data_IF_303738460455
#
_entry.id   IF_303738460455
#
_cell.length_a   1.000
_cell.length_b   1.000
_cell.length_c   1.000
_cell.angle_alpha   90.00
_cell.angle_beta   90.00
_cell.angle_gamma   90.00
#
_symmetry.space_group_name_H-M   'P 1'
#
loop_
_entity.id
_entity.type
_entity.pdbx_description
1 polymer ?
#
# COMPACT_ATOMS: atom_id res chain seq x y z
N UNK A 1 13.02 5.96 -57.10
CA UNK A 1 11.79 6.03 -56.57
C UNK A 1 11.22 5.25 -55.30
N UNK A 2 12.07 5.66 -53.99
CA UNK A 2 12.01 4.46 -53.09
C UNK A 2 10.78 3.87 -52.53
N UNK A 3 10.09 3.17 -53.27
CA UNK A 3 8.67 2.94 -52.42
C UNK A 3 8.52 2.87 -50.77
N UNK A 4 8.45 4.22 -50.27
CA UNK A 4 8.84 4.18 -48.54
C UNK A 4 7.66 3.56 -47.93
N UNK A 5 7.99 2.14 -47.73
CA UNK A 5 6.90 0.94 -47.08
C UNK A 5 6.61 1.59 -45.64
N UNK A 6 5.48 2.37 -45.96
CA UNK A 6 4.73 2.56 -44.71
C UNK A 6 4.43 1.63 -43.18
N UNK A 7 5.01 0.77 -43.09
CA UNK A 7 4.73 -0.13 -41.81
C UNK A 7 6.23 -0.37 -40.96
N UNK A 8 5.67 0.24 -39.73
CA UNK A 8 6.89 -0.35 -38.32
C UNK A 8 5.80 0.15 -37.37
N UNK A 9 4.29 0.30 -37.34
CA UNK A 9 3.75 0.12 -36.35
C UNK A 9 4.49 -1.49 -35.36
N UNK A 10 5.40 -1.15 -34.85
CA UNK A 10 6.08 -1.65 -33.76
C UNK A 10 5.02 -1.18 -32.44
N UNK A 11 4.12 -1.92 -32.47
CA UNK A 11 3.24 -2.23 -31.28
C UNK A 11 3.54 -3.17 -30.48
N UNK A 12 4.86 -3.18 -30.18
CA UNK A 12 5.75 -3.89 -28.73
C UNK A 12 4.61 -3.86 -27.81
N UNK A 13 3.63 -4.34 -27.65
CA UNK A 13 2.62 -4.90 -26.87
C UNK A 13 2.57 -6.21 -26.25
N UNK A 14 3.91 -5.65 -25.33
CA UNK A 14 3.83 -6.58 -23.97
C UNK A 14 4.87 -6.26 -23.10
N UNK A 15 5.31 -4.94 -22.93
CA UNK A 15 5.67 -4.15 -21.76
C UNK A 15 4.61 -3.75 -20.78
N UNK A 16 4.57 -4.24 -19.57
CA UNK A 16 3.72 -3.78 -18.60
C UNK A 16 4.60 -2.16 -18.26
N UNK A 17 3.41 -0.94 -19.08
CA UNK A 17 3.42 0.30 -18.83
C UNK A 17 3.47 0.33 -17.00
N UNK A 18 4.78 1.45 -17.15
CA UNK A 18 4.81 1.84 -15.63
C UNK A 18 3.98 2.44 -15.03
N UNK A 19 3.39 2.28 -13.77
CA UNK A 19 2.38 3.03 -13.04
C UNK A 19 2.35 4.56 -13.22
N UNK A 20 1.35 5.34 -13.45
CA UNK A 20 1.51 6.66 -13.37
C UNK A 20 1.08 6.95 -12.67
N UNK A 21 2.12 8.29 -12.28
CA UNK A 21 2.31 9.17 -11.35
C UNK A 21 0.75 9.13 -10.45
N UNK A 22 -0.02 9.22 -10.79
CA UNK A 22 -1.54 9.20 -10.25
C UNK A 22 -2.10 7.62 -9.54
N UNK A 23 -1.72 6.75 -10.22
CA UNK A 23 -1.74 5.34 -10.02
C UNK A 23 -1.00 5.10 -8.67
N UNK A 24 0.49 5.39 -8.37
CA UNK A 24 0.89 5.08 -7.87
C UNK A 24 0.77 6.23 -6.51
N UNK A 25 -0.15 7.38 -6.83
CA UNK A 25 -0.62 8.31 -5.77
C UNK A 25 -2.14 7.60 -5.04
N UNK A 26 -2.92 6.86 -5.39
CA UNK A 26 -4.22 5.93 -5.34
C UNK A 26 -3.80 4.89 -4.60
N UNK A 27 -2.26 4.44 -5.41
CA UNK A 27 -2.24 3.30 -4.17
C UNK A 27 -1.58 3.30 -2.97
N UNK A 28 -0.62 4.08 -2.62
CA UNK A 28 0.14 4.89 -1.50
C UNK A 28 -1.45 5.67 -0.66
N UNK A 29 -2.54 5.80 -1.23
CA UNK A 29 -3.57 6.36 -0.71
C UNK A 29 -4.71 4.92 0.34
N UNK A 30 -4.58 4.47 -0.50
CA UNK A 30 -5.25 2.75 -0.09
C UNK A 30 -4.62 2.11 0.48
N UNK A 31 -3.20 2.07 0.60
CA UNK A 31 -2.31 1.53 2.18
C UNK A 31 -2.85 2.17 3.06
N UNK A 32 -2.25 3.48 2.95
CA UNK A 32 -2.94 4.08 4.19
C UNK A 32 -3.99 4.26 4.97
N UNK A 33 -4.97 4.33 4.25
CA UNK A 33 -6.03 3.63 4.44
C UNK A 33 -6.41 2.73 5.01
N UNK A 34 -5.87 1.51 4.79
CA UNK A 34 -5.96 -0.23 5.39
C UNK A 34 -5.32 0.41 6.35
N UNK A 35 -4.34 0.89 6.45
CA UNK A 35 -3.20 1.39 7.78
C UNK A 35 -3.94 1.74 9.05
N UNK A 36 -4.95 2.65 8.67
CA UNK A 36 -5.93 3.74 10.04
C UNK A 36 -6.87 2.57 10.02
N UNK A 37 -7.99 1.79 9.36
CA UNK A 37 -8.57 0.44 9.44
C UNK A 37 -7.89 -0.11 10.45
N UNK A 38 -6.96 -1.12 10.60
CA UNK A 38 -5.81 -1.56 11.66
C UNK A 38 -5.90 -1.11 13.07
N UNK A 39 -5.68 0.03 12.76
CA UNK A 39 -5.89 1.26 14.03
C UNK A 39 -6.80 0.95 14.73
N UNK A 40 -8.44 1.12 14.12
CA UNK A 40 -9.92 0.77 14.39
C UNK A 40 -10.01 -0.64 14.71
N UNK A 41 -9.18 -1.36 14.77
CA UNK A 41 -9.37 -2.93 14.92
C UNK A 41 -9.15 -2.69 16.45
N UNK A 42 -10.00 -4.40 17.40
CA UNK A 42 -9.34 -5.01 18.75
C UNK A 42 -8.25 -5.31 18.44
N UNK A 43 -7.47 -5.83 19.70
CA UNK A 43 -6.26 -6.69 20.06
C UNK A 43 -6.58 -7.68 19.62
N UNK A 44 -8.02 -8.73 19.55
CA UNK A 44 -8.12 -9.99 18.90
C UNK A 44 -8.51 -10.00 17.79
N UNK A 45 -8.54 -8.98 17.00
CA UNK A 45 -8.63 -9.14 15.91
C UNK A 45 -7.49 -8.50 15.21
N UNK A 46 -6.62 -8.04 15.61
CA UNK A 46 -5.10 -7.49 15.04
C UNK A 46 -4.60 -8.79 15.21
N UNK A 47 -5.08 -10.12 16.05
CA UNK A 47 -3.76 -11.03 16.22
C UNK A 47 -4.00 -11.99 15.70
N UNK A 48 -4.97 -12.35 14.78
CA UNK A 48 -5.70 -12.89 13.78
C UNK A 48 -5.21 -12.60 12.39
N UNK A 49 -4.46 -11.49 12.12
CA UNK A 49 -4.18 -10.99 10.96
C UNK A 49 -2.45 -11.24 10.57
N UNK A 50 -1.79 -11.95 9.87
CA UNK A 50 -0.40 -12.51 9.84
C UNK A 50 0.20 -11.10 9.82
N UNK A 51 0.22 -9.54 10.47
CA UNK A 51 1.39 -8.68 10.62
C UNK A 51 2.06 -9.06 11.14
N UNK A 52 3.37 -8.16 10.76
CA UNK A 52 4.67 -8.59 10.93
C UNK A 52 5.12 -7.10 11.80
N UNK A 53 6.32 -8.20 13.03
CA UNK A 53 6.12 -7.56 14.42
C UNK A 53 6.37 -5.85 14.20
N UNK A 54 6.80 -4.66 13.50
CA UNK A 54 7.15 -3.91 13.21
C UNK A 54 5.96 -3.09 13.15
N UNK A 55 5.14 -3.72 12.23
CA UNK A 55 3.88 -3.50 12.03
C UNK A 55 2.56 -3.50 12.88
N UNK A 56 2.23 -4.45 13.66
CA UNK A 56 1.97 -4.67 14.91
C UNK A 56 2.05 -3.63 15.74
N UNK A 57 3.23 -3.52 15.87
CA UNK A 57 3.82 -2.49 17.26
C UNK A 57 3.51 -1.15 16.91
N UNK A 58 3.73 -0.73 15.59
CA UNK A 58 3.25 0.14 15.03
C UNK A 58 2.03 0.76 15.44
N UNK A 59 1.09 -0.30 14.79
CA UNK A 59 -0.43 -0.36 15.24
C UNK A 59 -0.68 0.12 16.87
N UNK A 60 -0.15 -0.50 17.69
CA UNK A 60 -0.51 -0.80 19.18
C UNK A 60 0.02 1.07 19.70
N UNK A 61 1.12 1.26 18.83
CA UNK A 61 1.55 2.94 19.38
C UNK A 61 0.78 3.95 19.18
N UNK A 62 0.01 3.41 17.69
CA UNK A 62 -1.15 4.75 17.30
C UNK A 62 -2.13 4.68 18.52
N UNK A 63 -2.69 3.45 18.75
CA UNK A 63 -3.56 3.00 19.59
C UNK A 63 -3.66 4.00 20.74
N UNK A 64 -2.27 4.12 21.52
CA UNK A 64 -1.85 4.25 22.60
C UNK A 64 -1.80 5.98 22.24
N UNK A 65 -1.52 6.55 21.54
CA UNK A 65 -1.07 8.01 21.02
C UNK A 65 -2.84 8.55 21.21
N UNK A 66 -2.60 9.63 22.14
CA UNK A 66 -4.44 10.16 22.40
C UNK A 66 -3.74 11.62 21.96
N UNK A 67 -2.45 12.47 21.50
CA UNK A 67 -2.03 13.39 20.62
C UNK A 67 -2.22 13.18 19.85
N UNK A 68 -3.42 13.76 18.84
CA UNK A 68 -3.58 13.86 17.07
C UNK A 68 -2.79 14.56 16.44
N UNK A 69 -1.58 15.13 16.24
CA UNK A 69 -0.61 15.43 16.02
C UNK A 69 1.01 14.41 15.92
N UNK A 70 0.97 13.32 17.14
CA UNK A 70 1.48 12.06 17.17
C UNK A 70 0.87 11.36 16.06
N UNK A 71 -0.34 10.98 16.60
CA UNK A 71 -1.29 9.71 15.62
C UNK A 71 -1.17 9.93 14.37
N UNK A 72 -0.94 11.47 13.84
CA UNK A 72 -0.79 11.23 12.49
C UNK A 72 0.81 11.12 11.81
N UNK A 73 1.47 11.40 12.92
CA UNK A 73 3.01 10.98 12.43
C UNK A 73 3.09 9.45 12.11
N UNK A 74 2.35 8.94 13.42
CA UNK A 74 2.22 7.37 13.72
C UNK A 74 1.64 6.21 11.62
N UNK A 75 0.81 6.97 11.99
CA UNK A 75 -0.05 6.50 10.60
C UNK A 75 0.89 6.73 9.51
N UNK A 76 1.61 8.33 9.27
CA UNK A 76 2.64 8.20 8.36
C UNK A 76 3.22 7.50 8.38
N UNK A 77 4.13 7.15 9.25
CA UNK A 77 4.94 5.84 9.63
C UNK A 77 4.21 4.19 9.11
N UNK A 78 2.94 4.04 9.62
CA UNK A 78 2.50 2.85 9.22
C UNK A 78 2.07 2.93 7.63
N UNK A 79 2.13 4.17 7.25
CA UNK A 79 1.34 4.03 5.34
C UNK A 79 3.27 4.09 4.79
N UNK A 80 3.99 3.94 5.33
CA UNK A 80 5.51 3.67 4.97
C UNK A 80 5.47 1.89 5.68
N UNK A 81 5.27 1.82 6.22
CA UNK A 81 5.59 0.00 6.36
C UNK A 81 4.89 -0.76 5.91
N UNK A 82 3.47 -0.09 5.14
CA UNK A 82 2.49 -0.85 4.32
C UNK A 82 3.49 -0.64 2.73
N UNK A 83 4.01 0.21 2.44
CA UNK A 83 4.49 0.39 1.25
C UNK A 83 5.85 -0.61 1.04
N UNK A 84 6.57 -0.77 2.37
CA UNK A 84 7.80 -1.91 2.40
C UNK A 84 7.30 -3.62 2.55
N UNK A 85 5.91 -3.87 2.83
CA UNK A 85 5.41 -5.16 2.80
C UNK A 85 4.94 -5.59 1.10
N UNK A 86 5.56 -7.13 0.51
CA UNK A 86 5.38 -7.51 -0.38
C UNK A 86 3.67 -7.49 -0.79
N UNK A 87 3.00 -7.50 -1.99
CA UNK A 87 1.51 -7.24 -2.29
C UNK A 87 1.53 -8.73 -2.01
N UNK A 88 1.59 -10.01 -1.43
CA UNK A 88 0.96 -11.04 -1.02
C UNK A 88 0.66 -10.85 0.60
N UNK A 89 1.59 -10.08 1.42
CA UNK A 89 0.90 -9.82 2.63
C UNK A 89 0.00 -8.50 2.49
N UNK A 90 0.34 -7.67 1.66
CA UNK A 90 -0.98 -6.73 1.78
C UNK A 90 -2.43 -7.34 1.68
N UNK A 91 -2.51 -8.28 0.53
CA UNK A 91 -3.62 -8.80 0.15
C UNK A 91 -4.24 -10.00 0.99
N UNK A 92 -2.91 -10.55 1.94
CA UNK A 92 -3.69 -11.47 3.38
C UNK A 92 -4.19 -10.72 4.11
N UNK A 93 -3.84 -9.17 4.35
CA UNK A 93 -4.25 -8.49 5.67
C UNK A 93 -5.56 -7.95 4.76
N UNK A 94 -5.89 -7.85 3.57
CA UNK A 94 -6.94 -7.09 3.31
C UNK A 94 -8.11 -7.88 3.37
N UNK A 95 -7.76 -9.31 3.08
CA UNK A 95 -8.68 -10.72 3.04
C UNK A 95 -8.95 -10.86 5.16
N UNK A 96 -8.60 -10.25 5.65
CA UNK A 96 -8.84 -10.64 7.00
C UNK A 96 -9.59 -9.10 7.85
N UNK A 97 -9.89 -8.34 6.93
CA UNK A 97 -10.25 -6.74 7.57
C UNK A 97 -11.98 -7.01 7.25
#
# INVERSE_FOLDING_TARGET
MYDDAFDSNLDESDTPRPPSKSQRKREATALQDLGEQLIKLTATQLNRIPLPEDLLAAVRLAQSISQRGGRKRQLQYIGKLMRQLDDVEIEAIRTQL
#
